data_IF_094458009726
#
_entry.id   IF_094458009726
#
_cell.length_a   1.000
_cell.length_b   1.000
_cell.length_c   1.000
_cell.angle_alpha   90.00
_cell.angle_beta   90.00
_cell.angle_gamma   90.00
#
_symmetry.space_group_name_H-M   'P 1'
#
loop_
_entity.id
_entity.type
_entity.pdbx_description
1 polymer ?
#
# COMPACT_ATOMS: atom_id res chain seq x y z
N UNK A 1 6.95 -10.49 5.20
CA UNK A 1 7.10 -10.39 6.50
C UNK A 1 8.55 -10.08 6.80
N UNK A 2 9.15 -11.47 7.15
CA UNK A 2 11.15 -10.95 7.21
C UNK A 2 11.35 -10.10 6.38
N UNK A 3 10.81 -9.66 5.34
CA UNK A 3 11.64 -8.75 4.41
C UNK A 3 11.47 -7.22 5.14
N UNK A 4 10.43 -6.66 5.56
CA UNK A 4 10.13 -5.61 6.70
C UNK A 4 11.09 -5.11 7.68
N UNK A 5 11.62 -6.19 8.49
CA UNK A 5 12.02 -6.15 9.75
C UNK A 5 13.43 -5.93 9.19
N UNK A 6 14.03 -6.02 8.05
CA UNK A 6 15.06 -6.26 7.70
C UNK A 6 15.53 -4.74 6.80
N UNK A 7 14.33 -3.95 7.28
CA UNK A 7 13.65 -2.72 6.58
C UNK A 7 13.62 -1.42 7.38
N UNK A 8 12.86 -0.19 6.52
CA UNK A 8 12.72 0.81 7.73
C UNK A 8 11.10 0.79 8.04
N UNK A 9 10.51 -0.73 8.05
CA UNK A 9 9.65 -1.42 8.24
C UNK A 9 8.53 -0.21 8.11
N UNK A 10 8.14 0.18 6.52
CA UNK A 10 7.28 1.09 6.24
C UNK A 10 6.53 0.00 5.56
N UNK A 11 5.25 0.17 5.12
CA UNK A 11 4.26 -0.41 4.01
C UNK A 11 3.37 0.80 3.88
N UNK A 12 3.26 1.04 2.23
CA UNK A 12 2.14 1.87 1.41
C UNK A 12 1.38 1.17 0.92
N UNK A 13 0.17 0.91 1.13
CA UNK A 13 -0.68 -0.12 0.44
C UNK A 13 -1.57 1.15 -0.36
N UNK A 14 -1.37 1.04 -1.94
CA UNK A 14 -2.17 1.53 -2.96
C UNK A 14 -3.51 1.04 -3.65
N UNK A 15 -4.46 1.30 -3.49
CA UNK A 15 -5.95 1.60 -3.77
C UNK A 15 -6.04 2.50 -5.00
N UNK A 16 -7.26 1.88 -5.70
CA UNK A 16 -8.01 3.05 -6.65
C UNK A 16 -9.68 2.90 -6.21
N UNK A 17 -9.56 3.88 -5.27
CA UNK A 17 -11.39 4.85 -4.76
C UNK A 17 -11.78 5.00 -6.02
N UNK A 18 -11.58 5.45 -7.07
CA UNK A 18 -12.43 5.77 -8.09
C UNK A 18 -13.53 4.62 -9.11
N UNK A 19 -13.22 3.36 -8.53
CA UNK A 19 -13.43 2.33 -9.42
C UNK A 19 -14.47 1.50 -8.64
N UNK A 20 -14.11 0.40 -7.86
CA UNK A 20 -15.24 -0.13 -6.76
C UNK A 20 -15.23 -0.51 -5.12
N UNK A 21 -16.35 -1.08 -4.76
CA UNK A 21 -16.46 -1.68 -3.45
C UNK A 21 -15.20 -2.58 -2.97
N UNK A 22 -14.44 -2.73 -4.23
CA UNK A 22 -12.95 -3.58 -4.05
C UNK A 22 -12.21 -3.00 -3.02
N UNK A 23 -11.86 -1.62 -3.12
CA UNK A 23 -11.02 -0.94 -2.78
C UNK A 23 -11.16 -0.54 -1.01
N UNK A 24 -12.03 -0.59 -0.78
CA UNK A 24 -12.60 -0.70 0.74
C UNK A 24 -12.62 -2.14 0.79
N UNK A 25 -12.91 -3.10 0.21
CA UNK A 25 -12.55 -4.43 1.11
C UNK A 25 -11.19 -5.32 0.96
N UNK A 26 -10.40 -4.10 0.21
CA UNK A 26 -9.03 -4.43 0.14
C UNK A 26 -8.17 -3.58 1.79
N UNK A 27 -8.50 -2.40 1.64
CA UNK A 27 -8.10 -1.91 3.04
C UNK A 27 -8.35 -2.88 4.22
N UNK A 28 -10.04 -3.30 4.13
CA UNK A 28 -10.14 -4.12 5.45
C UNK A 28 -8.89 -5.35 5.29
N UNK A 29 -8.92 -6.13 4.89
CA UNK A 29 -8.37 -6.49 4.56
C UNK A 29 -6.94 -6.44 4.93
N UNK A 30 -5.72 -5.65 4.53
CA UNK A 30 -4.83 -5.16 4.72
C UNK A 30 -4.88 -4.87 6.58
N UNK A 31 -5.87 -3.40 6.86
CA UNK A 31 -5.65 -3.41 7.91
C UNK A 31 -5.83 -4.81 9.02
N UNK A 32 -7.08 -5.48 8.69
CA UNK A 32 -7.01 -7.07 9.41
C UNK A 32 -5.68 -7.63 9.95
N UNK A 33 -4.94 -7.79 8.37
CA UNK A 33 -3.65 -8.51 8.51
C UNK A 33 -2.50 -7.77 9.18
N UNK A 34 -2.70 -6.56 9.10
CA UNK A 34 -2.00 -5.35 10.13
C UNK A 34 -1.89 -4.99 11.18
N UNK A 35 -2.96 -5.71 12.06
CA UNK A 35 -3.10 -6.22 13.64
C UNK A 35 -2.08 -6.78 14.12
N UNK A 36 -2.16 -7.95 13.06
CA UNK A 36 -0.46 -8.78 13.41
C UNK A 36 0.51 -8.46 13.45
N UNK A 37 1.56 -7.34 13.02
CA UNK A 37 2.14 -6.98 12.97
C UNK A 37 1.84 -5.16 13.16
N UNK A 38 1.97 -5.02 14.63
CA UNK A 38 2.07 -3.01 14.74
C UNK A 38 3.31 -2.61 15.30
N UNK A 39 4.01 -3.02 14.66
CA UNK A 39 5.64 -2.59 15.15
C UNK A 39 5.35 -2.04 13.35
N UNK A 40 4.40 -2.66 12.53
CA UNK A 40 4.86 -2.02 11.21
C UNK A 40 4.55 -0.47 10.30
N UNK A 41 4.68 0.43 10.44
CA UNK A 41 3.66 1.69 9.64
C UNK A 41 3.02 1.77 8.32
N UNK A 42 1.91 1.21 8.70
CA UNK A 42 1.03 1.24 7.40
C UNK A 42 0.38 2.80 6.67
N UNK A 43 0.50 2.80 5.74
CA UNK A 43 0.01 4.21 4.73
C UNK A 43 -1.01 3.71 3.43
N UNK A 44 -2.26 4.19 3.93
CA UNK A 44 -3.16 3.84 2.67
C UNK A 44 -2.90 5.19 1.82
N UNK A 45 -2.64 4.51 0.33
CA UNK A 45 -2.53 5.79 -0.87
C UNK A 45 -2.94 5.20 -2.05
N UNK A 46 -3.90 6.70 -3.11
CA UNK A 46 -4.37 6.60 -3.97
C UNK A 46 -3.31 5.95 -5.04
N UNK A 47 -3.94 5.12 -5.87
CA UNK A 47 -2.84 4.66 -7.12
C UNK A 47 -2.25 5.96 -7.78
N UNK A 48 -3.44 6.77 -8.41
CA UNK A 48 -2.66 8.11 -9.07
C UNK A 48 -1.75 9.60 -8.16
N UNK A 49 -2.51 9.42 -6.78
CA UNK A 49 -1.38 9.99 -5.62
C UNK A 49 0.34 9.32 -5.98
N UNK A 50 0.16 7.88 -5.47
CA UNK A 50 1.23 7.30 -5.39
C UNK A 50 2.20 7.37 -6.92
N UNK A 51 1.72 7.14 -8.00
CA UNK A 51 2.10 7.78 -9.26
C UNK A 51 2.84 9.13 -9.68
N UNK A 52 2.14 10.06 -8.86
CA UNK A 52 2.59 11.68 -8.73
C UNK A 52 3.83 11.17 -7.48
N UNK A 53 3.65 10.98 -6.47
CA UNK A 53 4.67 10.79 -5.31
C UNK A 53 5.78 9.78 -6.18
N UNK A 54 5.73 8.98 -6.93
CA UNK A 54 6.86 8.01 -7.32
C UNK A 54 7.94 9.30 -8.66
N UNK A 55 7.39 9.92 -8.79
CA UNK A 55 7.31 11.39 -9.56
C UNK A 55 8.47 12.22 -8.87
N UNK A 56 7.71 12.71 -7.88
CA UNK A 56 8.18 13.71 -7.21
C UNK A 56 8.95 13.44 -6.15
N UNK A 57 9.07 12.70 -5.02
CA UNK A 57 9.78 11.47 -4.23
C UNK A 57 9.49 10.48 -3.57
N UNK A 58 10.71 9.47 -4.64
CA UNK A 58 10.27 8.05 -4.45
C UNK A 58 10.95 7.73 -3.39
N UNK A 59 11.99 8.37 -2.58
CA UNK A 59 12.82 8.08 -1.57
C UNK A 59 11.67 7.71 -0.39
N UNK A 60 10.56 8.39 -0.34
CA UNK A 60 9.41 8.09 0.67
C UNK A 60 8.80 6.98 0.86
N UNK A 61 8.76 6.23 0.15
CA UNK A 61 8.55 4.40 -0.05
C UNK A 61 9.82 3.43 0.34
N UNK A 62 9.38 2.52 0.98
CA UNK A 62 9.76 1.74 1.36
C UNK A 62 9.15 -0.07 1.04
N UNK A 63 8.19 0.16 1.33
CA UNK A 63 7.37 -1.33 0.67
C UNK A 63 6.23 -0.89 -0.26
N UNK A 64 6.05 -0.53 -1.80
CA UNK A 64 4.86 -1.06 -1.76
C UNK A 64 3.83 -1.92 -1.68
N UNK A 65 2.34 -2.17 -1.43
CA UNK A 65 1.74 -3.15 -1.90
C UNK A 65 0.83 -2.84 -2.20
N UNK A 66 -0.27 -3.37 -3.19
CA UNK A 66 -0.92 -2.80 -4.06
C UNK A 66 -1.48 -3.93 -5.00
N UNK A 67 -2.57 -4.46 -5.46
CA UNK A 67 -3.49 -5.32 -6.05
C UNK A 67 -2.70 -5.68 -7.42
N UNK A 68 -3.05 -6.99 -7.77
CA UNK A 68 -2.29 -7.49 -8.98
C UNK A 68 -3.02 -6.94 -10.12
N UNK A 69 -4.32 -6.74 -10.27
CA UNK A 69 -5.17 -5.86 -11.32
C UNK A 69 -4.46 -4.39 -11.58
N UNK A 70 -3.48 -3.92 -11.42
CA UNK A 70 -2.88 -2.54 -11.44
C UNK A 70 -2.56 -2.41 -13.02
N UNK A 71 -2.71 -3.72 -13.85
CA UNK A 71 -2.26 -3.61 -15.41
C UNK A 71 -3.20 -4.59 -16.50
N UNK A 72 -4.26 -4.46 -16.43
CA UNK A 72 -4.52 -4.95 -18.01
C UNK A 72 -6.08 -4.24 -18.18
N UNK A 73 -5.93 -3.32 -19.01
CA UNK A 73 -6.87 -2.73 -20.00
C UNK A 73 -6.87 -1.16 -19.48
#
# INVERSE_FOLDING_TARGET
>A
MNLLRARSGKVTSVDKANVLESSQFWRDQVRKIHSQYPDIVLNDMLADNAAMQLVRDPRQFDVILTQNLLETY
#
